data_IF_166842986743
#
_entry.id   IF_166842986743
#
_cell.length_a   1.000
_cell.length_b   1.000
_cell.length_c   1.000
_cell.angle_alpha   90.00
_cell.angle_beta   90.00
_cell.angle_gamma   90.00
#
_symmetry.space_group_name_H-M   'P 1'
#
loop_
_entity.id
_entity.type
_entity.pdbx_description
1 polymer ?
#
# COMPACT_ATOMS: atom_id res chain seq x y z
N UNK A 1 -6.95 14.00 17.16
CA UNK A 1 -7.86 12.98 16.13
C UNK A 1 -9.12 12.96 15.72
N UNK A 2 -9.44 12.94 14.96
CA UNK A 2 -11.36 12.44 14.14
C UNK A 2 -11.48 11.18 14.43
N UNK A 3 -13.08 11.17 14.72
CA UNK A 3 -13.90 9.98 15.08
C UNK A 3 -14.83 9.94 13.47
N UNK A 4 -14.84 9.39 12.35
CA UNK A 4 -16.07 9.09 11.33
C UNK A 4 -17.30 8.60 11.65
N UNK A 5 -17.97 9.75 11.15
CA UNK A 5 -19.58 8.82 11.68
C UNK A 5 -20.04 7.57 10.88
N UNK A 6 -19.37 7.70 9.63
CA UNK A 6 -19.62 6.82 8.67
C UNK A 6 -18.82 5.38 8.91
N UNK A 7 -19.79 4.11 9.32
CA UNK A 7 -19.06 3.13 9.96
C UNK A 7 -17.90 2.83 8.70
N UNK A 8 -16.65 2.35 9.31
CA UNK A 8 -15.64 2.14 8.72
C UNK A 8 -15.60 0.24 8.34
N UNK A 9 -15.33 -0.28 7.06
CA UNK A 9 -14.84 -0.88 7.17
C UNK A 9 -13.80 -1.51 7.86
N UNK A 10 -13.54 -3.01 7.59
CA UNK A 10 -12.45 -3.86 7.85
C UNK A 10 -12.48 -5.32 7.43
N UNK A 11 -11.52 -5.06 6.11
CA UNK A 11 -10.96 -6.08 5.82
C UNK A 11 -9.76 -7.44 6.44
N UNK A 12 -9.52 -8.32 5.96
CA UNK A 12 -8.64 -9.31 6.21
C UNK A 12 -8.39 -9.61 5.15
N UNK A 13 -7.43 -10.10 4.90
CA UNK A 13 -6.29 -10.85 4.02
C UNK A 13 -5.08 -11.38 4.53
N UNK A 14 -4.94 -12.39 4.26
CA UNK A 14 -4.05 -12.88 4.78
C UNK A 14 -3.70 -13.28 6.74
N UNK A 15 -4.35 -13.02 7.22
CA UNK A 15 -4.76 -12.32 8.50
C UNK A 15 -4.38 -11.02 9.06
N UNK A 16 -3.77 -10.24 8.02
CA UNK A 16 -3.77 -8.64 8.60
C UNK A 16 -4.89 -8.13 8.36
N UNK A 17 -5.09 -6.91 8.69
CA UNK A 17 -6.81 -6.10 9.00
C UNK A 17 -6.13 -4.74 8.43
N UNK A 18 -7.47 -4.35 7.54
CA UNK A 18 -7.12 -2.78 7.06
C UNK A 18 -8.50 -2.39 7.37
N UNK A 19 -8.12 -1.38 7.52
CA UNK A 19 -9.74 -0.11 7.99
C UNK A 19 -9.97 0.34 8.92
N UNK A 20 -10.88 0.79 9.67
CA UNK A 20 -11.35 0.61 11.19
C UNK A 20 -11.49 2.29 11.36
N UNK A 21 -11.59 2.81 13.05
CA UNK A 21 -11.32 3.90 12.98
C UNK A 21 -10.16 4.40 12.96
N UNK A 22 -9.38 5.90 12.97
CA UNK A 22 -8.07 6.20 13.20
C UNK A 22 -7.36 5.54 14.58
N UNK A 23 -6.75 5.04 15.11
CA UNK A 23 -6.38 4.08 16.05
C UNK A 23 -7.12 2.96 16.83
N UNK A 24 -8.04 2.53 16.09
CA UNK A 24 -8.66 1.31 16.30
C UNK A 24 -7.41 0.06 16.23
N UNK A 25 -7.56 0.01 14.87
CA UNK A 25 -6.32 -0.80 14.08
C UNK A 25 -4.92 -0.36 14.38
N UNK A 26 -3.96 -1.22 14.25
CA UNK A 26 -2.50 -0.40 13.85
C UNK A 26 -2.44 -0.09 11.92
N UNK A 27 -1.21 0.48 11.80
CA UNK A 27 -1.39 0.94 10.70
C UNK A 27 -0.42 -0.04 9.64
N UNK A 28 -0.97 -0.41 8.65
CA UNK A 28 -0.38 -1.40 7.67
C UNK A 28 0.72 -1.27 7.41
N UNK A 29 2.01 -1.70 7.23
CA UNK A 29 3.19 -1.22 6.57
C UNK A 29 3.63 -2.22 5.45
N UNK A 30 3.21 -1.41 3.92
CA UNK A 30 3.49 -2.30 2.99
C UNK A 30 4.94 -1.53 2.20
N UNK A 31 5.82 -2.85 2.01
CA UNK A 31 6.85 -3.01 2.12
C UNK A 31 7.34 -3.03 0.08
N UNK A 32 8.00 -2.74 -0.50
CA UNK A 32 8.38 -3.13 -1.74
C UNK A 32 9.67 -3.51 -1.71
N UNK A 33 9.26 -4.80 -2.52
CA UNK A 33 10.70 -5.66 -3.06
C UNK A 33 10.49 -6.09 -4.59
N UNK A 34 11.59 -6.22 -4.88
CA UNK A 34 12.15 -6.19 -6.61
C UNK A 34 11.67 -4.89 -7.75
N UNK A 35 11.63 -4.19 -7.01
CA UNK A 35 10.92 -2.83 -7.75
C UNK A 35 12.85 -2.37 -8.78
N UNK A 36 11.89 -1.53 -9.78
CA UNK A 36 13.45 -1.39 -10.52
C UNK A 36 14.16 -0.62 -10.05
N UNK A 37 15.71 -0.71 -10.38
CA UNK A 37 16.97 -1.14 -10.06
C UNK A 37 17.11 -1.68 -8.28
N UNK A 38 16.50 -2.42 -7.52
CA UNK A 38 16.55 -3.04 -6.40
C UNK A 38 17.79 -3.55 -6.45
N UNK A 39 19.02 -3.22 -5.90
CA UNK A 39 20.27 -3.89 -5.72
C UNK A 39 20.27 -5.02 -5.56
N UNK A 40 19.53 -6.15 -4.78
CA UNK A 40 19.57 -7.25 -4.52
C UNK A 40 19.23 -8.40 -5.90
N UNK A 41 18.74 -7.40 -6.85
CA UNK A 41 18.22 -7.90 -8.21
C UNK A 41 19.26 -7.84 -9.28
N UNK A 42 19.64 -8.92 -10.04
CA UNK A 42 20.49 -9.15 -11.13
C UNK A 42 20.20 -9.15 -12.74
N UNK A 43 18.92 -9.63 -12.68
CA UNK A 43 18.35 -9.93 -14.19
C UNK A 43 16.41 -9.81 -13.82
N UNK A 44 15.97 -8.22 -14.07
CA UNK A 44 14.90 -8.06 -13.58
C UNK A 44 13.97 -8.69 -14.47
N UNK A 45 14.02 -9.16 -15.69
CA UNK A 45 13.25 -10.02 -16.35
C UNK A 45 12.88 -11.48 -16.25
N UNK A 46 14.65 -12.14 -15.71
CA UNK A 46 13.89 -13.25 -15.67
C UNK A 46 13.58 -13.60 -13.43
N UNK A 47 14.01 -12.42 -13.21
CA UNK A 47 14.16 -12.70 -12.01
C UNK A 47 14.56 -13.03 -11.07
N UNK A 48 15.85 -13.02 -11.24
CA UNK A 48 17.12 -13.40 -10.84
C UNK A 48 17.76 -12.68 -9.97
N UNK A 49 17.51 -13.14 -8.08
CA UNK A 49 18.31 -12.04 -6.99
C UNK A 49 18.83 -12.49 -6.24
N UNK A 50 19.73 -12.26 -5.18
CA UNK A 50 20.32 -12.40 -4.48
C UNK A 50 19.21 -12.99 -2.96
N UNK A 51 18.74 -14.43 -3.25
CA UNK A 51 18.23 -14.67 -1.74
C UNK A 51 18.34 -14.44 -0.64
N UNK A 52 19.53 -14.33 -0.75
CA UNK A 52 20.12 -14.27 1.36
C UNK A 52 20.09 -12.62 1.61
N UNK A 53 19.95 -11.92 0.44
CA UNK A 53 19.63 -10.37 0.44
C UNK A 53 18.42 -10.30 1.15
N UNK A 54 17.70 -10.70 0.56
CA UNK A 54 16.35 -11.03 0.42
C UNK A 54 15.82 -11.37 1.88
N UNK A 55 16.25 -12.23 1.78
CA UNK A 55 15.67 -12.97 3.22
C UNK A 55 16.43 -11.85 4.50
N UNK A 56 17.06 -11.39 4.33
CA UNK A 56 17.70 -10.39 5.60
C UNK A 56 16.90 -8.98 5.65
N UNK A 57 16.45 -8.80 4.31
CA UNK A 57 15.55 -7.50 4.70
C UNK A 57 14.02 -8.19 4.81
N UNK A 58 13.45 -9.25 4.23
CA UNK A 58 12.69 -9.62 5.21
C UNK A 58 12.35 -10.10 6.81
N UNK A 59 13.24 -10.65 6.78
CA UNK A 59 13.47 -10.57 8.11
C UNK A 59 13.47 -10.00 9.26
N UNK A 60 14.29 -8.64 8.72
CA UNK A 60 13.90 -7.61 9.37
C UNK A 60 12.88 -6.87 9.88
N UNK A 61 12.15 -6.69 8.47
CA UNK A 61 10.67 -6.46 8.30
C UNK A 61 9.96 -7.02 10.01
N UNK A 62 9.95 -8.50 9.54
CA UNK A 62 9.44 -9.38 10.94
C UNK A 62 9.90 -9.00 11.85
N UNK A 63 11.36 -9.25 12.15
CA UNK A 63 11.50 -8.66 13.96
C UNK A 63 11.24 -7.06 13.88
N UNK A 64 10.80 -6.24 13.25
CA UNK A 64 10.40 -5.31 13.57
C UNK A 64 8.92 -4.59 13.92
N UNK A 65 8.10 -5.91 12.76
CA UNK A 65 6.78 -5.67 13.67
C UNK A 65 6.84 -6.77 14.83
N UNK A 66 7.44 -7.72 15.04
CA UNK A 66 7.42 -8.08 16.17
C UNK A 66 7.77 -7.33 17.11
N UNK A 67 8.26 -6.71 17.22
CA UNK A 67 8.93 -5.11 17.98
C UNK A 67 7.63 -4.20 18.07
N UNK A 68 7.55 -3.75 17.23
CA UNK A 68 6.72 -2.33 17.09
C UNK A 68 5.09 -2.60 17.12
N UNK A 69 4.51 -3.73 16.83
CA UNK A 69 3.40 -4.48 16.77
C UNK A 69 2.38 -4.29 15.24
N UNK A 70 3.20 -3.21 14.28
CA UNK A 70 2.65 -2.86 13.60
C UNK A 70 2.37 -3.93 12.28
N UNK A 71 1.04 -4.16 11.80
CA UNK A 71 1.26 -5.34 10.80
C UNK A 71 2.30 -4.76 9.65
N UNK A 72 2.30 -5.74 8.27
CA UNK A 72 2.67 -5.82 7.07
C UNK A 72 2.96 -6.58 5.87
N UNK A 73 2.62 -6.01 4.75
CA UNK A 73 2.55 -6.63 3.51
C UNK A 73 3.68 -6.44 2.66
N UNK A 74 4.57 -7.81 1.64
CA UNK A 74 5.20 -7.53 1.10
C UNK A 74 4.53 -7.06 -0.45
N UNK A 75 5.12 -5.98 -1.00
CA UNK A 75 4.76 -5.42 -2.29
C UNK A 75 5.68 -5.91 -3.67
N UNK A 76 5.54 -7.08 -4.11
CA UNK A 76 6.21 -7.73 -4.92
C UNK A 76 6.10 -7.34 -6.56
N UNK A 77 6.87 -6.49 -6.49
CA UNK A 77 7.09 -5.86 -8.01
C UNK A 77 7.33 -7.00 -9.41
N UNK A 78 7.43 -7.02 -10.14
CA UNK A 78 7.91 -7.58 -11.57
C UNK A 78 7.77 -6.92 -12.74
N UNK A 79 8.66 -7.07 -13.96
CA UNK A 79 8.78 -6.58 -14.79
C UNK A 79 7.63 -7.10 -15.88
N UNK A 80 8.52 -8.62 -15.60
CA UNK A 80 7.74 -9.64 -16.54
C UNK A 80 6.64 -10.68 -16.34
N UNK A 81 5.98 -11.47 -16.55
CA UNK A 81 5.46 -12.88 -16.49
C UNK A 81 6.43 -13.69 -15.60
N UNK A 82 7.66 -13.56 -16.22
CA UNK A 82 8.13 -14.72 -15.68
C UNK A 82 9.28 -14.49 -14.55
N UNK A 83 9.91 -13.02 -13.85
CA UNK A 83 9.87 -12.40 -13.17
C UNK A 83 9.24 -12.53 -11.79
N UNK A 84 7.78 -12.01 -12.25
CA UNK A 84 7.07 -11.84 -11.27
C UNK A 84 6.48 -13.47 -10.25
N UNK A 85 6.19 -14.36 -11.10
CA UNK A 85 5.95 -15.82 -10.89
C UNK A 85 7.37 -16.24 -9.55
N UNK A 86 8.63 -16.01 -10.23
CA UNK A 86 10.02 -16.53 -9.39
C UNK A 86 9.64 -16.15 -7.98
N UNK A 87 9.42 -14.46 -8.35
CA UNK A 87 9.04 -13.85 -6.60
C UNK A 87 8.37 -14.12 -5.89
N UNK A 88 6.65 -14.38 -6.22
CA UNK A 88 6.30 -15.14 -5.64
C UNK A 88 6.51 -16.56 -5.25
N UNK A 89 6.92 -17.38 -6.26
CA UNK A 89 7.58 -19.05 -5.26
C UNK A 89 8.26 -18.76 -4.15
N UNK A 90 9.21 -17.66 -4.54
CA UNK A 90 10.42 -17.48 -3.25
C UNK A 90 9.64 -16.98 -2.02
N UNK A 91 8.91 -16.24 -1.95
CA UNK A 91 7.94 -15.16 -1.07
C UNK A 91 7.25 -16.27 -0.32
N UNK A 92 6.43 -17.28 -1.07
CA UNK A 92 5.49 -18.50 -0.83
C UNK A 92 6.50 -19.62 0.00
N UNK A 93 7.54 -19.41 -0.12
CA UNK A 93 8.52 -20.80 0.35
C UNK A 93 9.09 -19.90 2.19
N UNK A 94 9.40 -19.32 1.55
CA UNK A 94 9.66 -18.16 2.86
C UNK A 94 8.47 -17.57 3.97
N UNK A 95 7.78 -17.49 3.34
CA UNK A 95 6.71 -17.23 4.72
C UNK A 95 4.86 -17.68 3.50
N UNK A 96 4.39 -18.68 4.77
CA UNK A 96 3.37 -19.17 4.41
C UNK A 96 2.01 -18.40 4.90
N UNK A 97 2.25 -16.95 5.30
CA UNK A 97 1.35 -16.40 5.92
C UNK A 97 0.86 -15.60 5.55
N UNK A 98 1.74 -14.69 5.48
CA UNK A 98 1.71 -13.02 5.44
C UNK A 98 1.02 -12.80 3.71
N UNK A 99 -0.03 -11.81 3.58
CA UNK A 99 -0.09 -10.98 2.07
C UNK A 99 0.44 -10.31 2.08
N UNK A 100 0.31 -10.42 0.21
CA UNK A 100 1.27 -9.79 -0.82
C UNK A 100 0.74 -8.79 -1.89
N UNK A 101 1.20 -7.92 -2.33
CA UNK A 101 0.56 -7.35 -3.71
C UNK A 101 1.18 -7.70 -4.75
N UNK A 102 0.85 -8.03 -5.78
CA UNK A 102 1.11 -8.67 -7.21
C UNK A 102 1.15 -7.35 -7.90
N UNK A 103 2.60 -6.72 -8.22
CA UNK A 103 2.48 -5.27 -8.88
C UNK A 103 3.28 -5.30 -9.88
N UNK A 104 2.68 -4.43 -11.16
CA UNK A 104 3.45 -4.19 -11.90
C UNK A 104 2.94 -3.01 -12.99
N UNK A 105 4.08 -2.50 -13.46
CA UNK A 105 3.43 -1.23 -14.35
C UNK A 105 2.43 -1.70 -15.88
N UNK A 106 2.91 -3.06 -15.76
CA UNK A 106 2.05 -3.24 -17.28
C UNK A 106 1.01 -4.23 -16.40
N UNK A 107 -0.22 -4.81 -17.57
CA UNK A 107 -1.47 -5.11 -17.12
C UNK A 107 -1.22 -6.58 -17.36
N UNK A 108 -0.34 -7.15 -17.74
CA UNK A 108 -0.26 -8.34 -18.80
C UNK A 108 0.38 -9.59 -17.54
N UNK A 109 1.20 -8.27 -16.79
CA UNK A 109 2.42 -9.10 -15.69
C UNK A 109 1.69 -9.05 -14.95
N UNK A 110 0.68 -8.43 -13.91
CA UNK A 110 -0.56 -8.43 -13.06
C UNK A 110 -1.36 -9.24 -13.10
N UNK A 111 -1.80 -9.56 -14.63
CA UNK A 111 -2.41 -10.64 -15.24
C UNK A 111 -2.53 -11.92 -14.90
N UNK A 112 -0.91 -11.95 -15.34
CA UNK A 112 -0.67 -13.31 -15.29
C UNK A 112 -0.16 -13.72 -13.75
N UNK A 113 0.49 -12.78 -12.78
CA UNK A 113 0.33 -12.95 -11.64
C UNK A 113 -0.70 -13.51 -10.75
N UNK A 114 -1.97 -12.87 -10.96
CA UNK A 114 -3.00 -13.34 -10.26
C UNK A 114 -3.42 -14.47 -10.72
N UNK A 115 -3.72 -14.85 -12.09
CA UNK A 115 -3.51 -16.26 -12.61
C UNK A 115 -3.16 -17.27 -11.83
N UNK A 116 -1.63 -17.00 -11.94
CA UNK A 116 -0.78 -17.75 -10.96
C UNK A 116 -0.99 -17.80 -9.44
N UNK A 117 -1.18 -17.16 -9.12
CA UNK A 117 -1.51 -17.01 -7.29
C UNK A 117 -3.06 -18.24 -7.52
N UNK A 118 -3.86 -17.85 -8.63
CA UNK A 118 -5.20 -19.12 -8.47
C UNK A 118 -4.56 -20.28 -8.67
N UNK A 119 -3.82 -20.77 -9.35
CA UNK A 119 -3.20 -21.79 -9.83
C UNK A 119 -2.30 -22.76 -8.99
N UNK A 120 -1.66 -22.04 -8.37
CA UNK A 120 -0.60 -22.37 -7.08
C UNK A 120 -1.68 -22.43 -5.87
N UNK A 121 -2.86 -21.66 -5.69
CA UNK A 121 -3.43 -21.75 -4.33
C UNK A 121 -3.06 -20.59 -3.47
N UNK A 122 -3.02 -20.01 -3.61
CA UNK A 122 -2.58 -18.58 -2.53
C UNK A 122 -3.48 -17.39 -2.59
N UNK A 123 -4.19 -17.64 -3.86
CA UNK A 123 -5.03 -16.26 -4.54
C UNK A 123 -5.50 -15.60 -2.77
N UNK A 124 -6.17 -16.47 -1.78
CA UNK A 124 -6.50 -15.35 -0.52
C UNK A 124 -5.35 -14.96 0.12
N UNK A 125 -4.19 -14.55 -0.34
CA UNK A 125 -3.19 -13.82 0.31
C UNK A 125 -2.57 -12.98 -0.60
N UNK A 126 -3.24 -12.99 -2.01
CA UNK A 126 -2.84 -11.95 -3.20
C UNK A 126 -3.78 -10.91 -3.14
N UNK A 127 -2.75 -9.60 -3.21
CA UNK A 127 -3.45 -8.09 -3.26
C UNK A 127 -3.39 -7.63 -4.57
N UNK A 128 -4.46 -7.86 -5.68
CA UNK A 128 -4.31 -7.20 -6.99
C UNK A 128 -3.55 -5.75 -7.11
N UNK A 129 -2.09 -5.61 -7.57
CA UNK A 129 -2.06 -3.81 -7.43
C UNK A 129 -1.91 -3.07 -9.20
N UNK A 130 -2.81 -2.62 -9.62
CA UNK A 130 -3.88 -2.43 -9.25
C UNK A 130 -5.83 -2.11 -10.45
N UNK A 131 -6.69 -1.84 -9.59
CA UNK A 131 -7.78 -1.78 -10.31
C UNK A 131 -7.70 -0.29 -10.82
N UNK A 132 -7.33 0.64 -11.74
CA UNK A 132 -7.07 1.67 -12.50
C UNK A 132 -7.51 2.27 -13.51
N UNK A 133 -7.20 3.32 -13.81
CA UNK A 133 -7.84 4.05 -15.16
C UNK A 133 -7.28 3.26 -16.37
N UNK A 134 -6.51 2.99 -16.12
CA UNK A 134 -5.72 2.21 -17.25
C UNK A 134 -5.76 0.76 -17.53
N UNK A 135 -6.65 0.12 -16.89
CA UNK A 135 -7.14 -0.80 -16.99
C UNK A 135 -7.49 -1.83 -18.11
N UNK A 136 -6.74 -2.85 -18.81
CA UNK A 136 -7.60 -3.12 -19.94
C UNK A 136 -8.54 -4.51 -19.88
N UNK A 137 -9.24 -4.71 -21.04
CA UNK A 137 -10.13 -6.10 -20.59
C UNK A 137 -9.12 -7.24 -20.59
N UNK A 138 -8.38 -7.30 -21.18
CA UNK A 138 -7.75 -8.69 -21.01
C UNK A 138 -6.99 -8.99 -19.19
N UNK A 139 -7.20 -7.51 -18.73
CA UNK A 139 -6.75 -7.70 -17.40
C UNK A 139 -8.12 -7.96 -16.24
N UNK A 140 -9.26 -7.71 -17.35
CA UNK A 140 -10.04 -7.77 -16.16
C UNK A 140 -10.61 -8.92 -16.37
N UNK A 141 -10.43 -9.57 -17.51
CA UNK A 141 -11.56 -10.98 -17.91
C UNK A 141 -10.56 -12.26 -17.10
N UNK A 142 -9.17 -11.69 -16.64
CA UNK A 142 -8.04 -12.72 -15.68
C UNK A 142 -8.69 -12.57 -14.71
N UNK A 143 -8.74 -10.91 -14.27
CA UNK A 143 -9.42 -11.07 -12.71
C UNK A 143 -10.30 -11.42 -12.90
N UNK A 144 -11.54 -11.38 -13.11
CA UNK A 144 -12.65 -11.92 -13.55
C UNK A 144 -12.62 -14.00 -12.87
N UNK A 145 -11.72 -14.52 -13.78
CA UNK A 145 -11.86 -15.67 -13.77
C UNK A 145 -10.72 -16.03 -12.61
N UNK A 146 -10.33 -15.18 -11.98
CA UNK A 146 -9.43 -16.08 -10.73
C UNK A 146 -9.99 -15.89 -9.28
N UNK A 147 -9.13 -16.29 -8.61
CA UNK A 147 -9.54 -16.87 -7.13
C UNK A 147 -8.95 -15.49 -6.06
N UNK A 148 -8.66 -14.30 -7.03
CA UNK A 148 -7.90 -13.09 -6.24
C UNK A 148 -9.24 -11.80 -5.47
N UNK A 149 -9.33 -12.42 -4.40
CA UNK A 149 -10.61 -11.37 -3.75
C UNK A 149 -10.51 -9.83 -3.38
N UNK A 150 -9.35 -9.46 -2.91
CA UNK A 150 -8.87 -8.48 -3.09
C UNK A 150 -7.50 -7.55 -3.92
N UNK A 151 -7.76 -6.21 -4.02
CA UNK A 151 -7.15 -5.28 -4.62
C UNK A 151 -7.04 -4.13 -4.47
N UNK A 152 -5.48 -3.55 -4.15
CA UNK A 152 -5.89 -1.73 -4.68
C UNK A 152 -6.50 -1.27 -5.79
N UNK A 153 -7.42 -0.44 -5.35
CA UNK A 153 -8.54 0.33 -5.95
C UNK A 153 -7.63 2.14 -6.24
N UNK A 154 -7.16 2.29 -7.33
CA UNK A 154 -6.35 3.75 -7.29
C UNK A 154 -7.25 4.59 -7.59
N UNK A 155 -6.90 5.68 -7.05
CA UNK A 155 -8.48 6.98 -7.10
C UNK A 155 -7.08 7.81 -8.27
N UNK A 156 -6.27 8.10 -8.83
CA UNK A 156 -5.92 8.16 -9.95
C UNK A 156 -6.34 9.01 -11.06
N UNK A 157 -6.56 10.34 -11.10
CA UNK A 157 -7.02 10.88 -11.98
C UNK A 157 -6.39 11.72 -12.81
N UNK A 158 -5.78 11.53 -13.88
CA UNK A 158 -5.08 12.17 -14.61
C UNK A 158 -5.62 14.16 -15.26
N UNK A 159 -6.75 14.26 -15.39
CA UNK A 159 -7.28 15.17 -15.45
C UNK A 159 -7.84 16.28 -14.49
N UNK A 160 -8.14 15.41 -13.20
CA UNK A 160 -8.24 16.40 -12.03
C UNK A 160 -8.04 15.72 -10.97
N UNK A 161 -6.62 16.16 -10.67
CA UNK A 161 -5.90 15.87 -9.47
C UNK A 161 -6.34 16.19 -7.92
N UNK A 162 -7.56 16.88 -8.43
CA UNK A 162 -8.32 17.59 -7.06
C UNK A 162 -9.13 16.30 -6.25
N UNK A 163 -9.65 16.56 -4.91
CA UNK A 163 -10.49 15.52 -4.35
C UNK A 163 -11.40 15.14 -4.66
N UNK A 164 -12.39 15.96 -5.57
CA UNK A 164 -13.49 15.43 -6.08
C UNK A 164 -13.03 14.71 -7.28
N UNK A 165 -12.12 14.85 -7.98
CA UNK A 165 -11.36 14.49 -9.19
C UNK A 165 -11.08 12.75 -9.16
N UNK A 166 -10.48 12.83 -7.13
CA UNK A 166 -10.19 11.14 -7.06
C UNK A 166 -11.42 10.51 -6.40
N UNK A 167 -12.55 11.15 -6.33
CA UNK A 167 -14.00 10.59 -5.93
C UNK A 167 -14.51 10.03 -7.30
N UNK A 168 -14.30 10.93 -8.00
CA UNK A 168 -15.46 11.15 -9.34
C UNK A 168 -14.76 9.72 -10.28
N UNK A 169 -13.18 9.52 -10.09
CA UNK A 169 -12.48 8.32 -10.68
C UNK A 169 -12.65 7.25 -9.87
N UNK A 170 -13.17 6.93 -8.96
CA UNK A 170 -13.44 5.65 -7.82
C UNK A 170 -14.92 5.10 -7.95
N UNK A 171 -16.00 6.40 -8.36
CA UNK A 171 -17.69 6.13 -8.08
C UNK A 171 -18.12 6.41 -9.34
N UNK A 172 -17.88 7.44 -10.28
CA UNK A 172 -18.10 7.74 -11.57
C UNK A 172 -17.84 7.00 -12.63
N UNK A 173 -16.16 7.56 -12.78
CA UNK A 173 -15.00 7.18 -13.97
C UNK A 173 -14.54 8.14 -14.48
N UNK A 174 -13.75 8.27 -15.14
CA UNK A 174 -13.05 9.49 -15.69
C UNK A 174 -12.85 9.38 -17.59
N UNK A 175 -11.96 10.32 -17.82
CA UNK A 175 -11.47 10.54 -19.20
C UNK A 175 -11.17 9.08 -19.90
N UNK A 176 -11.82 8.27 -20.89
CA UNK A 176 -11.82 7.31 -21.41
C UNK A 176 -12.44 6.14 -20.77
N UNK A 177 -13.20 6.40 -19.51
CA UNK A 177 -13.28 5.59 -18.28
C UNK A 177 -15.22 5.69 -18.62
N UNK A 178 -15.66 4.73 -18.66
CA UNK A 178 -17.63 5.12 -18.24
C UNK A 178 -17.72 4.20 -16.90
N UNK A 179 -17.06 3.46 -16.16
CA UNK A 179 -17.12 3.05 -14.82
C UNK A 179 -16.38 3.23 -13.87
N UNK A 180 -16.65 3.78 -12.59
CA UNK A 180 -15.74 3.79 -11.68
C UNK A 180 -15.16 3.06 -11.53
N UNK A 181 -13.53 3.17 -10.53
CA UNK A 181 -13.04 1.77 -10.28
C UNK A 181 -13.54 1.26 -9.26
N UNK A 182 -14.21 1.39 -8.62
CA UNK A 182 -15.12 0.45 -7.13
C UNK A 182 -15.48 -0.33 -8.61
N UNK A 183 -16.61 -0.26 -9.30
CA UNK A 183 -17.77 -0.61 -10.25
C UNK A 183 -16.80 -1.68 -11.15
N UNK A 184 -15.62 -1.48 -11.21
CA UNK A 184 -14.53 -2.45 -12.11
C UNK A 184 -14.26 -3.60 -11.55
N UNK A 185 -13.56 -2.47 -10.26
CA UNK A 185 -13.47 -4.38 -8.56
C UNK A 185 -14.89 -4.90 -8.68
N UNK A 186 -15.97 -4.81 -8.22
CA UNK A 186 -17.12 -5.25 -8.39
C UNK A 186 -17.38 -6.65 -9.47
N UNK A 187 -17.18 -5.81 -10.90
CA UNK A 187 -17.79 -6.39 -11.72
C UNK A 187 -15.94 -7.89 -12.11
N UNK A 188 -14.64 -7.55 -11.50
CA UNK A 188 -13.95 -8.02 -11.51
C UNK A 188 -13.67 -9.08 -10.44
N UNK A 189 -14.77 -9.56 -9.30
CA UNK A 189 -15.96 -10.39 -8.24
C UNK A 189 -14.60 -9.42 -6.77
N UNK A 190 -13.86 -8.75 -6.99
CA UNK A 190 -12.97 -7.67 -5.79
C UNK A 190 -13.73 -8.00 -4.49
N UNK A 191 -13.65 -8.48 -3.53
CA UNK A 191 -14.18 -8.16 -2.20
C UNK A 191 -14.03 -7.23 -1.55
N UNK A 192 -12.93 -7.20 -1.58
CA UNK A 192 -12.25 -6.41 -0.76
C UNK A 192 -11.30 -5.52 -1.37
N UNK A 193 -12.19 -4.22 -1.92
CA UNK A 193 -11.31 -3.29 -2.12
C UNK A 193 -10.54 -2.17 -1.20
N UNK A 194 -8.80 -1.73 -1.65
CA UNK A 194 -8.58 -1.09 -0.16
C UNK A 194 -8.00 0.23 -1.52
N UNK A 195 -8.56 1.36 -0.88
CA UNK A 195 -8.12 2.41 -2.07
C UNK A 195 -6.71 3.09 -1.37
N UNK A 196 -6.11 3.04 -2.68
CA UNK A 196 -4.95 4.15 -2.57
C UNK A 196 -5.33 5.85 -3.37
N UNK A 197 -5.37 6.46 -2.61
CA UNK A 197 -5.68 7.85 -2.87
C UNK A 197 -4.52 8.66 -3.94
N UNK A 198 -4.19 7.61 -4.24
CA UNK A 198 -2.92 7.96 -5.54
C UNK A 198 -1.86 9.30 -5.39
N UNK A 199 -0.84 9.02 -4.46
CA UNK A 199 -0.18 10.10 -4.16
C UNK A 199 0.95 10.76 -5.23
N UNK A 200 0.37 12.05 -5.10
CA UNK A 200 0.93 13.26 -5.72
C UNK A 200 2.23 14.30 -5.54
N UNK A 201 3.20 14.52 -6.48
CA UNK A 201 4.56 15.31 -5.68
C UNK A 201 4.56 16.31 -5.41
N UNK A 202 4.76 16.68 -4.29
CA UNK A 202 4.51 18.38 -3.55
C UNK A 202 5.05 19.22 -4.22
N UNK A 203 3.99 20.17 -3.89
CA UNK A 203 3.57 21.36 -4.99
C UNK A 203 2.71 21.03 -6.47
N UNK A 204 2.37 19.68 -6.52
CA UNK A 204 1.41 19.30 -7.92
C UNK A 204 -0.08 18.17 -7.46
N UNK A 205 -0.33 18.32 -5.90
CA UNK A 205 -1.57 18.07 -5.92
C UNK A 205 -1.46 17.41 -4.34
N UNK A 206 0.08 17.25 -4.12
CA UNK A 206 -0.29 16.59 -2.74
C UNK A 206 -0.99 17.37 -1.69
N UNK A 207 -1.30 18.26 -1.51
CA UNK A 207 -2.45 18.94 -0.56
C UNK A 207 -3.71 18.23 -0.50
N UNK A 208 -3.99 17.62 -1.70
CA UNK A 208 -5.27 17.43 -2.19
C UNK A 208 -5.33 15.63 -2.27
N UNK A 209 -4.39 15.39 -2.00
CA UNK A 209 -3.83 13.40 -1.65
C UNK A 209 -4.07 13.57 -0.34
N UNK A 210 -3.20 14.65 0.81
CA UNK A 210 -3.62 14.39 2.37
C UNK A 210 -5.19 14.48 2.74
N UNK A 211 -5.78 15.14 1.90
CA UNK A 211 -7.26 16.10 2.08
C UNK A 211 -8.10 14.61 1.60
N UNK A 212 -7.86 13.52 0.69
CA UNK A 212 -8.62 12.67 0.00
C UNK A 212 -8.82 11.59 1.28
N UNK A 213 -7.30 11.55 2.17
CA UNK A 213 -7.75 10.28 2.71
C UNK A 213 -8.93 10.39 3.78
N UNK A 214 -9.07 11.41 4.44
CA UNK A 214 -10.02 11.56 5.70
C UNK A 214 -11.21 11.65 4.57
N UNK A 215 -11.76 12.25 3.31
CA UNK A 215 -12.89 12.52 2.82
C UNK A 215 -13.22 11.17 2.31
N UNK A 216 -12.46 10.44 1.79
CA UNK A 216 -12.78 9.23 1.10
C UNK A 216 -13.09 7.99 2.11
N UNK A 217 -12.78 8.13 3.26
CA UNK A 217 -12.53 7.36 4.44
C UNK A 217 -13.80 7.59 5.41
N UNK A 218 -14.39 9.25 5.13
CA UNK A 218 -15.42 9.48 5.71
C UNK A 218 -16.81 9.72 4.98
N UNK A 219 -16.76 9.21 3.49
CA UNK A 219 -17.68 9.11 2.56
C UNK A 219 -18.05 7.64 2.36
N UNK A 220 -17.05 6.78 1.90
CA UNK A 220 -17.15 5.58 1.40
C UNK A 220 -16.90 4.46 3.02
N UNK A 221 -16.34 4.36 4.14
CA UNK A 221 -15.98 3.57 4.99
C UNK A 221 -15.32 2.73 4.37
N UNK A 222 -14.41 2.80 3.43
CA UNK A 222 -13.05 1.59 2.95
C UNK A 222 -11.85 1.67 3.43
N UNK A 223 -11.39 0.86 3.46
CA UNK A 223 -9.86 1.30 4.09
C UNK A 223 -9.07 2.23 2.82
N UNK A 224 -8.59 3.08 3.60
CA UNK A 224 -7.71 3.89 2.59
C UNK A 224 -6.65 4.32 2.77
N UNK A 225 -5.57 4.06 1.64
CA UNK A 225 -3.78 4.03 1.73
C UNK A 225 -3.43 5.10 0.79
N UNK A 226 -1.43 4.68 0.47
CA UNK A 226 -1.72 4.78 -0.61
C UNK A 226 -0.10 4.92 -0.39
N UNK A 227 0.95 4.96 -1.37
CA UNK A 227 2.58 5.44 -1.61
C UNK A 227 2.53 6.47 -1.64
N UNK A 228 3.11 7.31 -0.38
CA UNK A 228 3.14 8.60 -0.12
C UNK A 228 4.37 8.69 -0.10
N UNK A 229 5.38 8.00 -0.29
CA UNK A 229 6.56 8.49 -0.17
C UNK A 229 6.75 8.48 -1.83
N UNK A 230 6.14 8.34 -3.03
CA UNK A 230 6.29 8.95 -4.00
C UNK A 230 6.00 10.41 -3.97
N UNK A 231 5.23 11.38 -3.18
CA UNK A 231 5.21 12.66 -2.89
C UNK A 231 6.63 13.25 -2.50
N UNK A 232 7.47 12.65 -2.03
CA UNK A 232 8.67 13.02 -1.44
C UNK A 232 9.81 12.97 -2.58
N UNK A 233 9.93 11.47 -3.12
CA UNK A 233 10.45 11.08 -4.60
C UNK A 233 10.38 11.74 -5.23
N UNK A 234 9.30 12.32 -5.98
CA UNK A 234 9.09 12.93 -7.24
C UNK A 234 9.21 14.89 -6.62
N UNK A 235 9.04 15.51 -5.65
CA UNK A 235 9.58 16.69 -5.43
C UNK A 235 10.79 16.97 -6.37
N UNK A 236 10.64 18.08 -7.06
CA UNK A 236 11.68 18.57 -8.03
C UNK A 236 12.54 19.38 -7.12
N UNK A 237 12.28 20.49 -5.96
CA UNK A 237 13.14 21.16 -5.70
C UNK A 237 13.77 20.10 -4.76
N UNK A 238 13.58 19.36 -3.90
CA UNK A 238 14.51 18.05 -3.48
C UNK A 238 15.40 17.30 -4.19
N UNK A 239 15.12 16.62 -5.22
CA UNK A 239 15.28 16.11 -5.90
C UNK A 239 16.77 16.86 -6.72
N UNK A 240 16.57 17.89 -6.41
CA UNK A 240 17.77 18.96 -7.09
C UNK A 240 18.79 19.12 -5.96
N UNK A 241 18.22 19.91 -4.62
CA UNK A 241 19.00 20.07 -3.37
C UNK A 241 19.57 18.90 -2.83
N UNK A 242 19.24 17.78 -2.82
CA UNK A 242 20.04 16.39 -2.45
C UNK A 242 21.09 16.09 -2.76
N UNK A 243 21.19 16.48 -3.99
CA UNK A 243 22.22 16.09 -4.80
C UNK A 243 23.43 17.77 -4.88
N UNK A 244 23.17 18.42 -3.80
CA UNK A 244 24.00 19.45 -3.64
C UNK A 244 24.76 19.05 -2.07
N UNK A 245 23.99 17.80 -1.65
CA UNK A 245 24.43 17.95 -0.08
C UNK A 245 25.34 16.64 0.00
N UNK A 246 26.68 16.76 1.03
CA UNK A 246 27.49 15.46 1.52
C UNK A 246 26.78 14.34 1.60
N UNK A 247 25.30 14.39 2.38
CA UNK A 247 24.99 12.89 2.36
C UNK A 247 22.94 13.27 1.89
N UNK A 248 22.81 12.76 0.53
CA UNK A 248 21.85 12.99 -0.08
C UNK A 248 20.63 12.12 0.82
N UNK A 249 21.08 10.91 1.66
CA UNK A 249 20.63 9.80 1.96
C UNK A 249 19.65 11.01 3.40
N UNK A 250 20.42 11.41 4.20
CA UNK A 250 19.94 12.20 5.87
C UNK A 250 18.87 13.26 5.37
N UNK A 251 19.55 13.79 4.20
CA UNK A 251 18.31 14.90 3.76
C UNK A 251 16.61 14.86 3.11
N UNK A 252 17.27 13.70 2.45
CA UNK A 252 15.92 12.83 1.82
C UNK A 252 14.90 11.83 3.21
N UNK A 253 15.48 11.31 3.91
CA UNK A 253 14.43 10.19 4.39
C UNK A 253 13.85 11.01 5.28
N UNK A 254 14.12 12.27 6.01
CA UNK A 254 12.88 13.00 6.99
C UNK A 254 11.92 13.59 6.58
N UNK A 255 11.78 13.44 4.91
CA UNK A 255 10.77 14.28 3.72
C UNK A 255 10.15 13.44 3.39
N UNK A 256 10.41 12.59 2.98
CA UNK A 256 10.21 10.70 2.59
C UNK A 256 9.21 9.71 3.23
N UNK A 257 10.01 9.66 5.07
CA UNK A 257 9.22 9.34 5.99
C UNK A 257 8.01 10.48 6.31
N UNK A 258 8.29 11.69 6.55
CA UNK A 258 7.15 12.32 6.60
C UNK A 258 5.92 12.52 6.16
N UNK A 259 6.16 11.92 5.16
CA UNK A 259 4.84 12.30 4.26
C UNK A 259 4.19 11.11 4.13
N UNK A 260 4.43 9.96 5.01
CA UNK A 260 3.76 8.50 5.41
C UNK A 260 2.81 9.19 6.56
N UNK A 261 4.04 9.40 7.15
CA UNK A 261 3.39 10.23 8.71
C UNK A 261 2.09 10.89 9.03
N UNK A 262 2.21 11.79 7.85
CA UNK A 262 1.10 12.91 7.47
C UNK A 262 -0.47 12.53 6.70
N UNK A 263 -0.21 11.23 6.29
CA UNK A 263 -1.18 10.76 5.91
C UNK A 263 -1.62 9.98 7.07
N UNK A 264 -0.70 9.21 7.67
CA UNK A 264 -1.17 8.61 8.97
C UNK A 264 -2.16 8.89 10.07
N UNK A 265 -1.32 10.18 10.60
CA UNK A 265 -2.33 11.09 11.15
C UNK A 265 -3.67 11.86 10.06
N UNK A 266 -3.76 12.15 9.07
CA UNK A 266 -5.09 12.45 8.44
C UNK A 266 -5.97 10.86 8.46
N UNK A 267 -5.83 9.87 9.01
CA UNK A 267 -6.28 8.24 9.00
C UNK A 267 -6.33 7.45 8.05
N UNK A 268 -4.89 7.52 7.48
CA UNK A 268 -4.86 6.21 6.21
C UNK A 268 -4.74 5.04 7.11
N UNK A 269 -5.04 3.80 7.01
CA UNK A 269 -4.97 2.48 6.71
C UNK A 269 -3.83 1.62 6.92
N UNK A 270 -3.41 1.86 5.91
CA UNK A 270 -2.18 1.87 4.97
C UNK A 270 -1.30 2.39 4.38
N UNK A 271 -0.05 2.24 4.33
CA UNK A 271 1.26 2.91 4.15
C UNK A 271 2.56 2.26 2.64
N UNK A 272 2.18 2.31 1.62
CA UNK A 272 2.97 1.85 0.60
C UNK A 272 4.28 2.92 0.80
N UNK A 273 5.17 2.60 1.88
CA UNK A 273 6.20 3.34 2.18
C UNK A 273 7.31 3.40 1.16
N UNK A 274 7.38 2.28 0.01
CA UNK A 274 8.53 1.69 -0.43
C UNK A 274 9.59 1.26 -0.38
N UNK A 275 10.63 1.28 -0.96
CA UNK A 275 12.11 0.24 -0.68
C UNK A 275 11.92 -0.41 1.23
N UNK A 276 12.05 -1.46 1.03
CA UNK A 276 11.84 -2.27 2.48
C UNK A 276 12.83 -1.80 2.49
N UNK A 277 14.71 -1.64 2.39
CA UNK A 277 15.54 -1.10 2.98
C UNK A 277 15.06 0.55 3.82
N UNK A 278 14.37 0.86 4.15
CA UNK A 278 13.75 1.74 4.71
C UNK A 278 13.07 1.43 6.11
N UNK A 279 12.56 -0.23 6.23
CA UNK A 279 12.27 -0.80 7.37
C UNK A 279 12.58 -0.16 8.62
N UNK A 280 13.77 0.16 8.58
CA UNK A 280 14.24 0.44 10.22
C UNK A 280 14.05 2.12 10.56
N UNK A 281 13.64 2.68 9.97
CA UNK A 281 13.12 4.06 10.02
C UNK A 281 11.97 3.96 9.92
N UNK A 282 11.00 3.55 9.33
CA UNK A 282 9.54 3.79 8.75
C UNK A 282 9.21 3.10 10.32
N UNK A 283 9.28 1.77 10.57
CA UNK A 283 8.49 0.94 11.44
C UNK A 283 8.55 1.62 12.77
N UNK A 284 9.65 2.49 13.21
CA UNK A 284 9.52 2.84 15.08
C UNK A 284 9.01 4.36 14.65
N UNK A 285 9.11 4.93 13.52
CA UNK A 285 8.17 6.21 13.19
C UNK A 285 6.99 6.16 13.16
N UNK A 286 6.20 4.87 12.24
CA UNK A 286 4.60 4.94 12.19
C UNK A 286 4.33 4.23 13.76
N UNK A 287 5.14 3.50 14.30
CA UNK A 287 4.35 2.86 15.56
C UNK A 287 4.44 3.95 16.69
N UNK A 288 5.64 5.27 16.77
CA UNK A 288 5.36 6.74 17.30
C UNK A 288 3.86 7.36 16.90
N UNK A 289 3.56 7.26 15.87
CA UNK A 289 2.18 7.64 15.16
C UNK A 289 0.66 6.63 15.77
N UNK A 290 0.77 5.80 15.71
CA UNK A 290 0.18 4.50 16.40
C UNK A 290 -0.33 4.73 17.96
N UNK A 291 0.58 4.95 18.33
CA UNK A 291 0.73 5.38 20.00
C UNK A 291 -0.29 6.36 20.15
N UNK A 292 0.08 7.86 19.74
CA UNK A 292 -0.17 9.15 18.89
C UNK A 292 -2.35 8.81 19.11
N UNK A 293 -2.93 8.02 17.69
CA UNK A 293 -3.87 7.25 17.24
C UNK A 293 -4.26 6.58 18.66
N UNK A 294 -3.82 5.49 18.75
CA UNK A 294 -4.34 4.86 20.15
C UNK A 294 -4.97 5.45 21.10
N UNK A 295 -4.07 6.53 21.75
CA UNK A 295 -4.38 7.52 22.74
C UNK A 295 -5.59 8.35 22.70
N UNK A 296 -5.59 8.75 21.27
CA UNK A 296 -6.67 9.61 20.83
C UNK A 296 -8.54 8.97 20.41
N UNK A 297 -8.09 7.13 20.26
CA UNK A 297 -8.95 6.47 20.04
C UNK A 297 -10.04 6.17 21.61
N UNK A 298 -8.66 5.89 22.45
CA UNK A 298 -9.31 5.80 23.83
C UNK A 298 -10.21 6.93 24.03
N UNK A 299 -9.80 8.37 24.20
CA UNK A 299 -10.53 9.29 24.45
C UNK A 299 -11.88 9.66 23.24
N UNK A 300 -12.10 9.37 22.29
CA UNK A 300 -13.12 9.25 21.90
C UNK A 300 -14.06 8.09 21.72
N UNK A 301 -14.00 7.26 22.82
CA UNK A 301 -14.26 5.89 23.03
C UNK A 301 -14.63 5.03 21.39
N UNK A 302 -13.40 5.13 21.03
CA UNK A 302 -12.71 3.69 20.11
C UNK A 302 -12.32 2.58 20.43
N UNK A 303 -12.60 1.33 20.92
CA UNK A 303 -12.00 0.39 21.59
C UNK A 303 -11.02 -0.27 20.53
N UNK A 304 -9.42 -0.24 20.94
CA UNK A 304 -8.87 -0.84 19.87
C UNK A 304 -8.65 -2.66 20.38
N UNK A 305 -8.81 -2.45 18.62
CA UNK A 305 -9.41 -4.05 18.52
C UNK A 305 -8.62 -5.22 18.47
N UNK A 306 -6.91 -4.93 18.67
CA UNK A 306 -6.12 -5.89 19.29
C UNK A 306 -5.23 -5.19 20.09
N UNK A 307 -5.57 -5.51 21.63
CA UNK A 307 -4.50 -4.50 22.78
C UNK A 307 -3.20 -5.46 22.96
N UNK A 308 -3.23 -6.34 22.50
CA UNK A 308 -1.64 -7.61 22.85
C UNK A 308 -0.47 -6.68 21.82
N UNK A 309 -1.05 -6.33 20.41
CA UNK A 309 -0.12 -5.80 19.16
C UNK A 309 -0.37 -4.67 19.20
N UNK A 310 -1.20 -3.94 19.63
CA UNK A 310 -1.05 -2.76 18.92
C UNK A 310 0.18 -1.78 19.82
N UNK A 311 0.54 -0.48 18.85
CA UNK A 311 1.91 -0.16 19.45
C UNK A 311 1.61 0.28 20.58
N UNK A 312 0.30 1.22 20.85
CA UNK A 312 0.22 1.92 22.73
C UNK A 312 -0.08 1.09 23.44
N UNK A 313 0.08 -0.26 23.22
CA UNK A 313 -0.14 -1.45 24.48
C UNK A 313 1.05 -1.86 24.66
N UNK A 314 1.89 -2.01 23.45
CA UNK A 314 3.14 -3.12 23.19
C UNK A 314 4.28 -1.80 23.87
N UNK A 315 4.33 -0.77 23.58
CA UNK A 315 5.21 0.19 23.50
C UNK A 315 5.17 0.96 24.52
N UNK A 316 4.02 1.31 25.46
CA UNK A 316 3.95 2.10 26.31
C UNK A 316 3.29 1.72 28.17
#
# INVERSE_FOLDING_TARGET
MFKFDKKQEVFEVGGVKFGGQPGEYPTVLVSTMFYARHKIVTDEDKGIFDRAAAETLWNTQVSLSDATGNPYVNQIVGETPESIKKYIDWFIEIDDKTPFLIDSSAGEVRAAAAQYCTEIGVASRAIHNSINASIEQSEIDVLTESDVEAAIVLAFNATDPTVKGKLDILEVGGSGQEKGMLQVAEECGIKIPLIDVAAMPLGAGSGATIRSVPTIKGKLGLPVGGGYHNMASAWDWLRKFKKTQPDPKSIYMPTDIGTNLVAQIAGSDFLLYGPIENVEKVFPAVAMVDIMLGETAKELGVEIADADNHPVTKLT
#
